data_IF_551497167088
#
_entry.id   IF_551497167088
#
_cell.length_a   1.000
_cell.length_b   1.000
_cell.length_c   1.000
_cell.angle_alpha   90.00
_cell.angle_beta   90.00
_cell.angle_gamma   90.00
#
_symmetry.space_group_name_H-M   'P 1'
#
loop_
_entity.id
_entity.type
_entity.pdbx_description
1 polymer ?
#
# COMPACT_ATOMS: atom_id res chain seq x y z
N UNK A 1 4.78 -5.90 17.50
CA UNK A 1 3.90 -4.94 16.58
C UNK A 1 2.55 -4.74 16.73
N UNK A 2 2.56 -3.80 18.04
CA UNK A 2 1.10 -4.27 18.73
C UNK A 2 -0.10 -3.16 17.46
N UNK A 3 -1.22 -4.62 17.05
CA UNK A 3 -2.31 -4.25 16.39
C UNK A 3 -3.56 -4.08 17.02
N UNK A 4 -3.71 -2.94 17.23
CA UNK A 4 -5.21 -2.58 18.61
C UNK A 4 -6.03 -2.35 17.75
N UNK A 5 -7.13 -3.69 18.17
CA UNK A 5 -8.15 -4.03 17.44
C UNK A 5 -9.35 -3.13 18.62
N UNK A 6 -9.51 -2.12 18.47
CA UNK A 6 -10.29 -1.45 19.06
C UNK A 6 -11.20 -0.12 18.62
N UNK A 7 -12.43 -0.41 18.58
CA UNK A 7 -13.23 0.86 17.89
C UNK A 7 -13.17 2.44 18.03
N UNK A 8 -13.06 3.10 17.06
CA UNK A 8 -13.38 4.61 17.06
C UNK A 8 -12.75 5.41 17.71
N UNK A 9 -11.16 5.67 17.66
CA UNK A 9 -10.08 6.24 17.79
C UNK A 9 -9.42 6.74 17.18
N UNK A 10 -10.46 8.07 15.97
CA UNK A 10 -9.53 8.39 14.65
C UNK A 10 -8.82 9.17 14.96
N UNK A 11 -8.74 10.25 16.20
CA UNK A 11 -7.90 11.74 16.42
C UNK A 11 -6.51 10.92 17.14
N UNK A 12 -6.46 9.57 18.01
CA UNK A 12 -5.68 8.85 18.68
C UNK A 12 -4.99 7.92 17.53
N UNK A 13 -5.72 7.87 16.79
CA UNK A 13 -4.58 6.64 15.35
C UNK A 13 -3.98 7.66 14.57
N UNK A 14 -4.37 9.34 13.73
CA UNK A 14 -3.71 9.90 12.91
C UNK A 14 -2.48 10.92 14.34
N UNK A 15 -2.91 11.25 15.46
CA UNK A 15 -1.54 11.21 16.42
C UNK A 15 -0.22 10.45 16.43
N UNK A 16 -0.46 9.19 16.07
CA UNK A 16 0.05 7.95 16.33
C UNK A 16 0.79 7.69 15.03
N UNK A 17 0.22 8.09 13.80
CA UNK A 17 0.39 7.95 12.66
C UNK A 17 1.39 9.05 12.51
N UNK A 18 0.90 10.08 12.86
CA UNK A 18 1.62 11.78 12.86
C UNK A 18 3.35 11.50 14.09
N UNK A 19 3.14 10.84 14.79
CA UNK A 19 4.23 10.90 15.81
C UNK A 19 4.63 10.17 16.10
N UNK A 20 4.19 8.86 16.12
CA UNK A 20 5.28 7.34 16.14
C UNK A 20 5.77 7.49 15.00
N UNK A 21 4.93 6.97 13.88
CA UNK A 21 5.85 6.98 12.15
C UNK A 21 6.99 7.96 12.34
N UNK A 22 6.78 9.23 12.29
CA UNK A 22 7.49 10.15 12.54
C UNK A 22 9.22 10.05 13.36
N UNK A 23 8.76 9.32 14.62
CA UNK A 23 9.66 9.45 15.64
C UNK A 23 10.83 8.40 15.24
N UNK A 24 9.77 7.14 14.66
CA UNK A 24 10.34 6.05 14.20
C UNK A 24 10.90 6.14 13.20
N UNK A 25 10.79 6.66 12.11
CA UNK A 25 11.91 7.51 11.49
C UNK A 25 13.03 8.28 11.48
N UNK A 26 13.06 8.53 12.74
CA UNK A 26 14.79 9.24 13.12
C UNK A 26 15.93 8.05 13.29
N UNK A 27 15.22 7.22 13.98
CA UNK A 27 16.17 5.85 14.52
C UNK A 27 16.76 5.02 13.36
N UNK A 28 16.45 5.03 12.07
CA UNK A 28 16.66 4.77 11.03
C UNK A 28 17.53 5.70 10.14
N UNK A 29 19.08 5.29 9.17
CA UNK A 29 20.39 5.77 8.71
C UNK A 29 19.34 6.28 7.05
N UNK A 30 18.53 4.92 6.84
CA UNK A 30 17.83 4.77 5.40
C UNK A 30 16.37 4.43 5.30
N UNK A 31 15.54 4.99 4.95
CA UNK A 31 14.08 4.87 4.62
C UNK A 31 14.07 4.22 3.36
N UNK A 32 13.26 3.38 2.76
CA UNK A 32 13.13 2.65 1.79
C UNK A 32 11.59 2.74 1.35
N UNK A 33 11.18 2.95 0.62
CA UNK A 33 9.80 3.04 -0.08
C UNK A 33 9.25 1.74 -1.27
N UNK A 34 8.37 1.55 -0.92
CA UNK A 34 8.21 0.60 -2.71
C UNK A 34 7.33 0.68 -3.60
N UNK A 35 6.89 2.03 -3.37
CA UNK A 35 5.93 2.82 -4.35
C UNK A 35 5.87 4.35 -4.28
N UNK A 36 5.89 4.89 -5.40
CA UNK A 36 6.06 6.56 -5.79
C UNK A 36 5.03 7.08 -4.78
N UNK A 37 3.51 6.48 -4.00
CA UNK A 37 2.94 7.12 -3.92
C UNK A 37 3.21 6.90 -2.20
N UNK A 38 4.12 5.86 -1.70
CA UNK A 38 4.35 5.45 -0.56
C UNK A 38 5.91 6.45 -0.37
N UNK A 39 6.59 6.27 -1.06
CA UNK A 39 7.48 7.57 -1.07
C UNK A 39 7.11 9.19 -0.66
N UNK A 40 6.22 9.52 -1.87
CA UNK A 40 5.26 10.77 -1.21
C UNK A 40 5.01 10.83 0.74
N UNK A 41 4.02 9.92 0.75
CA UNK A 41 3.71 9.91 2.04
C UNK A 41 5.61 9.92 3.25
N UNK A 42 6.42 9.74 2.80
CA UNK A 42 7.13 9.96 3.96
C UNK A 42 8.10 10.60 3.58
N UNK A 43 8.07 11.53 2.36
CA UNK A 43 9.07 12.95 1.73
C UNK A 43 9.66 13.81 3.12
N UNK A 44 8.01 14.20 3.27
CA UNK A 44 8.10 15.05 4.58
C UNK A 44 8.79 15.11 5.81
N UNK A 45 9.39 13.78 6.11
CA UNK A 45 9.71 12.78 7.32
C UNK A 45 11.09 12.40 7.04
N UNK A 46 10.90 11.55 5.71
CA UNK A 46 13.12 11.02 5.68
C UNK A 46 13.62 11.55 4.60
N UNK A 47 12.96 12.90 4.05
CA UNK A 47 14.33 14.17 3.40
C UNK A 47 15.28 13.26 2.46
N UNK A 48 16.38 13.72 2.65
CA UNK A 48 17.65 13.45 1.79
C UNK A 48 17.29 11.44 2.02
N UNK A 49 16.93 11.08 3.44
CA UNK A 49 17.55 9.56 3.58
C UNK A 49 16.40 8.49 2.78
N UNK A 50 15.72 9.10 2.18
CA UNK A 50 14.70 8.51 1.55
C UNK A 50 14.75 7.68 0.29
N UNK A 51 15.02 6.26 -0.31
CA UNK A 51 15.14 5.44 -1.05
C UNK A 51 13.71 4.92 -1.71
N UNK A 52 13.51 5.01 -3.10
CA UNK A 52 12.72 4.37 -3.71
C UNK A 52 12.79 3.04 -4.39
N UNK A 53 12.90 1.42 -4.02
CA UNK A 53 13.14 0.60 -4.80
C UNK A 53 11.54 0.01 -4.98
N UNK A 54 11.45 -0.01 -6.08
CA UNK A 54 9.90 -0.99 -6.07
C UNK A 54 10.24 -2.28 -5.70
N UNK A 55 8.86 -2.97 -5.57
CA UNK A 55 8.40 -4.07 -5.36
C UNK A 55 9.30 -5.13 -6.45
N UNK A 56 9.76 -5.86 -7.08
CA UNK A 56 9.55 -7.15 -8.10
C UNK A 56 8.68 -7.80 -8.01
N UNK A 57 8.27 -8.56 -9.21
CA UNK A 57 7.35 -9.94 -9.17
C UNK A 57 8.43 -10.45 -10.55
N UNK A 58 8.43 -12.18 -9.76
CA UNK A 58 9.01 -13.11 -10.18
C UNK A 58 8.30 -13.57 -11.53
N UNK A 59 8.56 -13.09 -12.63
CA UNK A 59 8.02 -12.99 -13.43
C UNK A 59 7.89 -14.75 -14.08
N UNK A 60 8.56 -15.99 -14.19
CA UNK A 60 8.53 -17.08 -14.25
C UNK A 60 7.55 -17.57 -13.72
N UNK A 61 6.35 -16.96 -12.64
CA UNK A 61 5.35 -17.62 -12.20
C UNK A 61 4.13 -17.52 -12.89
N UNK A 62 4.45 -16.64 -14.21
CA UNK A 62 3.64 -16.14 -15.15
C UNK A 62 3.76 -16.41 -16.20
N UNK A 63 4.45 -17.21 -16.49
CA UNK A 63 5.14 -17.98 -18.13
C UNK A 63 3.93 -18.33 -18.45
N UNK A 64 3.64 -18.59 -19.45
CA UNK A 64 2.18 -18.79 -20.59
C UNK A 64 1.37 -19.16 -19.89
N UNK A 65 1.16 -18.12 -18.82
CA UNK A 65 -0.31 -18.06 -18.10
C UNK A 65 -1.29 -17.49 -18.72
N UNK A 66 -1.29 -16.96 -19.40
CA UNK A 66 -2.08 -16.29 -20.06
C UNK A 66 -3.35 -16.87 -20.58
N UNK A 67 -4.37 -16.40 -21.51
CA UNK A 67 -5.23 -17.41 -22.31
C UNK A 67 -4.97 -17.08 -23.76
N UNK A 68 -5.09 -18.50 -24.36
CA UNK A 68 -4.34 -19.03 -25.72
C UNK A 68 -5.42 -18.19 -26.79
N UNK A 69 -6.64 -17.63 -26.25
CA UNK A 69 -8.21 -16.79 -27.45
C UNK A 69 -7.70 -15.86 -26.25
N UNK A 70 -8.06 -14.66 -26.84
CA UNK A 70 -8.69 -13.24 -26.26
C UNK A 70 -9.68 -13.54 -25.69
N UNK A 71 -9.61 -12.93 -23.86
CA UNK A 71 -11.06 -12.68 -23.79
C UNK A 71 -11.49 -11.69 -22.92
N UNK A 72 -11.86 -10.90 -23.68
CA UNK A 72 -12.70 -10.00 -22.42
C UNK A 72 -13.16 -9.96 -21.16
N UNK A 73 -12.27 -9.87 -20.53
CA UNK A 73 -12.35 -9.84 -18.76
C UNK A 73 -12.13 -8.50 -18.20
N UNK A 74 -13.10 -8.21 -17.06
CA UNK A 74 -12.14 -7.31 -15.95
C UNK A 74 -12.06 -8.46 -14.69
N UNK A 75 -11.07 -8.51 -14.26
CA UNK A 75 -10.71 -8.81 -12.71
C UNK A 75 -10.15 -7.93 -11.80
N UNK A 76 -11.13 -8.26 -10.74
CA UNK A 76 -10.81 -7.62 -9.08
C UNK A 76 -9.61 -8.61 -8.29
N UNK A 77 -8.85 -8.42 -7.95
CA UNK A 77 -8.30 -9.49 -6.91
C UNK A 77 -7.92 -8.66 -5.98
N UNK A 78 -7.57 -8.72 -5.00
CA UNK A 78 -7.39 -8.09 -3.20
C UNK A 78 -8.05 -8.98 -2.13
N UNK A 79 -7.82 -8.61 -0.89
CA UNK A 79 -7.88 -8.46 0.29
C UNK A 79 -9.46 -7.54 0.35
N UNK A 80 -10.62 -8.12 0.75
CA UNK A 80 -11.50 -7.32 1.42
C UNK A 80 -11.14 -6.36 2.40
N UNK A 81 -11.19 -4.97 1.94
CA UNK A 81 -10.54 -3.96 2.68
C UNK A 81 -10.86 -2.49 2.28
N UNK A 82 -11.75 -1.79 2.85
CA UNK A 82 -11.97 -0.45 2.64
C UNK A 82 -11.36 0.57 1.57
N UNK A 83 -9.45 0.62 1.69
CA UNK A 83 -9.04 0.76 1.09
C UNK A 83 -8.79 1.07 -0.61
N UNK A 84 -9.02 -0.64 -0.76
CA UNK A 84 -9.46 -1.48 -2.20
C UNK A 84 -10.54 -0.61 -2.73
N UNK A 85 -11.71 0.17 -2.76
CA UNK A 85 -12.90 0.84 -3.11
C UNK A 85 -13.43 -0.65 -3.70
N UNK A 86 -14.13 -1.87 -3.15
CA UNK A 86 -14.60 -2.88 -3.99
C UNK A 86 -16.21 -2.38 -4.03
N UNK A 87 -16.53 -1.91 -3.11
CA UNK A 87 -18.08 -0.89 -3.05
C UNK A 87 -18.25 -0.17 -4.42
N UNK A 88 -17.52 0.44 -5.16
CA UNK A 88 -17.27 1.62 -6.06
C UNK A 88 -17.38 0.79 -7.38
N UNK A 89 -16.70 -1.02 -7.33
CA UNK A 89 -16.51 -1.29 -8.51
C UNK A 89 -17.94 -1.98 -8.57
N UNK A 90 -18.76 -2.45 -7.56
CA UNK A 90 -20.18 -2.88 -7.36
C UNK A 90 -21.23 -2.02 -8.36
N UNK A 91 -20.65 -0.18 -8.13
CA UNK A 91 -21.76 0.70 -8.23
C UNK A 91 -21.16 0.88 -10.02
N UNK A 92 -19.79 0.79 -10.59
CA UNK A 92 -19.79 0.63 -11.93
C UNK A 92 -20.72 -0.60 -12.77
N UNK A 93 -20.75 -1.78 -11.98
CA UNK A 93 -21.13 -2.78 -12.63
C UNK A 93 -22.80 -3.05 -12.93
N UNK A 94 -23.87 -2.01 -11.91
CA UNK A 94 -24.82 -1.47 -11.61
C UNK A 94 -25.27 -0.57 -12.57
#
# INVERSE_FOLDING_TARGET
MAVFHTGDFGLLKKIWFGVVTRLSVLGYHRIVACSHGDAELFRNVAGSRLRIIENGIDQSRFANAASHVPAKAIICFGRFAAHKRIAALFTLLA
#
